data_IF_458469283674
#
_entry.id   IF_458469283674
#
_cell.length_a   1.000
_cell.length_b   1.000
_cell.length_c   1.000
_cell.angle_alpha   90.00
_cell.angle_beta   90.00
_cell.angle_gamma   90.00
#
_symmetry.space_group_name_H-M   'P 1'
#
loop_
_entity.id
_entity.type
_entity.pdbx_description
1 polymer ?
#
# COMPACT_ATOMS: atom_id res chain seq x y z
N UNK A 1 7.55 3.17 6.83
CA UNK A 1 7.24 4.38 6.30
C UNK A 1 5.73 4.37 6.10
N UNK A 2 4.70 4.82 5.82
CA UNK A 2 3.41 5.18 5.43
C UNK A 2 3.06 6.09 4.28
N UNK A 3 2.89 5.85 3.51
CA UNK A 3 2.37 6.82 2.24
C UNK A 3 1.09 7.29 2.11
N UNK A 4 0.42 8.40 2.13
CA UNK A 4 -0.73 8.99 1.69
C UNK A 4 -1.13 9.27 0.23
N UNK A 5 -1.93 8.53 -0.33
CA UNK A 5 -1.77 8.55 -2.00
C UNK A 5 -3.32 8.85 -2.59
N UNK A 6 -3.84 10.10 -3.13
CA UNK A 6 -4.81 9.87 -3.28
C UNK A 6 -5.85 9.62 -4.32
N UNK A 7 -5.23 8.79 -5.04
CA UNK A 7 -5.06 8.08 -6.67
C UNK A 7 -4.75 7.43 -6.81
N UNK A 8 -5.43 5.66 -7.23
CA UNK A 8 -5.21 3.76 -6.96
C UNK A 8 -4.20 3.89 -7.70
N UNK A 9 -4.19 4.03 -9.13
CA UNK A 9 -2.84 3.97 -10.36
C UNK A 9 -1.61 4.53 -9.41
N UNK A 10 -0.89 5.48 -8.96
CA UNK A 10 0.27 5.64 -8.44
C UNK A 10 0.04 5.19 -6.68
N UNK A 11 -0.47 4.57 -6.33
CA UNK A 11 -0.41 3.94 -4.98
C UNK A 11 -0.58 2.90 -5.29
N UNK A 12 -0.86 1.72 -6.09
CA UNK A 12 -0.19 0.56 -6.40
C UNK A 12 1.16 0.23 -6.87
N UNK A 13 1.47 1.53 -7.53
CA UNK A 13 3.33 1.67 -8.36
C UNK A 13 3.95 2.29 -7.15
N UNK A 14 3.19 2.25 -6.38
CA UNK A 14 4.34 2.78 -4.98
C UNK A 14 4.28 1.71 -4.01
N UNK A 15 2.96 0.74 -3.72
CA UNK A 15 2.86 -0.28 -2.86
C UNK A 15 4.02 -1.51 -3.73
N UNK A 16 4.09 -1.40 -5.36
CA UNK A 16 4.79 -2.47 -5.82
C UNK A 16 6.82 -1.87 -5.82
N UNK A 17 6.64 -0.64 -5.99
CA UNK A 17 8.31 -0.75 -5.86
C UNK A 17 8.57 -0.49 -4.39
N UNK A 18 7.61 -0.19 -3.51
CA UNK A 18 8.04 -0.59 -1.92
C UNK A 18 8.39 -1.70 -1.85
N UNK A 19 7.26 -2.95 -2.13
CA UNK A 19 7.25 -4.15 -1.79
C UNK A 19 8.67 -5.23 -2.49
N UNK A 20 9.46 -4.53 -3.16
CA UNK A 20 10.38 -5.19 -4.39
C UNK A 20 11.36 -4.54 -3.42
N UNK A 21 11.26 -3.22 -2.72
CA UNK A 21 12.65 -2.71 -2.70
C UNK A 21 12.90 -3.13 -0.80
N UNK A 22 11.82 -3.82 0.03
CA UNK A 22 11.61 -3.91 1.53
C UNK A 22 12.10 -5.96 1.34
N UNK A 23 11.77 -6.13 0.12
CA UNK A 23 11.53 -7.42 0.06
C UNK A 23 10.28 -8.03 0.78
N UNK A 24 9.11 -7.46 1.05
CA UNK A 24 7.86 -8.05 1.99
C UNK A 24 7.10 -7.07 1.22
N UNK A 25 5.62 -8.11 1.15
CA UNK A 25 4.41 -7.41 1.09
C UNK A 25 3.74 -6.19 1.05
N UNK A 26 3.77 -5.29 0.05
CA UNK A 26 2.78 -4.06 0.73
C UNK A 26 1.35 -3.84 -0.04
N UNK A 27 0.80 -3.23 1.17
CA UNK A 27 -0.44 -3.23 0.76
C UNK A 27 -1.33 -1.62 0.38
N UNK A 28 -1.99 -1.23 -0.25
CA UNK A 28 -2.77 -0.49 -0.63
C UNK A 28 -4.05 -0.73 0.43
N UNK A 29 -4.70 0.39 1.19
CA UNK A 29 -5.74 0.34 1.94
C UNK A 29 -6.33 2.14 2.24
N UNK A 30 -7.72 1.83 2.11
CA UNK A 30 -8.60 2.89 2.33
C UNK A 30 -8.55 3.62 3.88
N UNK A 31 -8.31 4.51 2.92
CA UNK A 31 -7.73 5.88 4.54
C UNK A 31 -9.35 6.27 4.31
N UNK A 32 -9.33 7.31 5.21
CA UNK A 32 -9.98 8.58 5.24
C UNK A 32 -10.05 9.57 4.10
N UNK A 33 -11.26 9.88 3.81
CA UNK A 33 -11.53 11.41 3.20
C UNK A 33 -11.09 10.86 1.34
N UNK A 34 -11.18 9.44 0.87
CA UNK A 34 -11.06 9.16 -0.47
C UNK A 34 -9.29 9.08 -0.79
N UNK A 35 -8.58 9.37 0.92
CA UNK A 35 -7.14 9.05 0.52
C UNK A 35 -7.05 7.19 0.65
N UNK A 36 -6.00 6.71 -0.34
CA UNK A 36 -5.26 5.48 -0.37
C UNK A 36 -4.32 5.86 0.84
N UNK A 37 -4.07 4.80 1.12
CA UNK A 37 -2.84 4.86 2.47
C UNK A 37 -1.88 3.70 1.78
N UNK A 38 -0.78 3.00 1.88
CA UNK A 38 0.28 2.52 1.47
C UNK A 38 0.96 2.29 2.57
N UNK A 39 1.18 0.76 3.16
CA UNK A 39 1.67 0.40 4.31
C UNK A 39 2.08 -1.10 4.29
N UNK A 40 3.76 -1.91 4.90
CA UNK A 40 3.74 -3.26 4.68
C UNK A 40 2.47 -4.14 5.54
N UNK A 41 2.11 -5.18 4.78
CA UNK A 41 1.06 -6.42 4.93
C UNK A 41 0.88 -6.54 6.12
N UNK A 42 1.99 -6.69 6.88
CA UNK A 42 2.41 -7.25 8.05
C UNK A 42 1.89 -6.00 9.21
N UNK A 43 2.02 -5.15 9.06
CA UNK A 43 1.92 -3.76 9.82
C UNK A 43 -0.18 -3.70 10.18
N UNK A 44 -0.75 -4.60 9.51
CA UNK A 44 -2.25 -4.38 9.66
C UNK A 44 -2.95 -5.44 9.63
N UNK A 45 -3.64 -5.85 10.19
CA UNK A 45 -5.02 -7.03 9.77
C UNK A 45 -5.65 -7.22 9.22
N UNK A 46 -6.01 -5.53 8.53
CA UNK A 46 -6.99 -4.98 7.48
C UNK A 46 -6.63 -5.94 6.24
N UNK A 47 -7.79 -6.08 5.42
CA UNK A 47 -7.54 -6.69 3.85
C UNK A 47 -7.32 -5.33 2.98
N UNK A 48 -6.37 -5.62 2.40
CA UNK A 48 -5.90 -4.25 1.44
C UNK A 48 -6.68 -4.19 0.19
N UNK A 49 -7.02 -3.35 -0.27
CA UNK A 49 -7.63 -3.62 -1.29
C UNK A 49 -6.73 -4.13 -2.49
N UNK A 50 -5.42 -3.98 -2.83
CA UNK A 50 -4.51 -4.21 -3.03
C UNK A 50 -3.16 -4.56 -2.30
N UNK A 51 -3.08 -6.09 -2.69
CA UNK A 51 -1.55 -6.43 -2.52
C UNK A 51 -0.68 -6.45 -3.48
N UNK A 52 0.44 -5.93 -2.70
CA UNK A 52 1.69 -6.03 -3.93
C UNK A 52 2.74 -7.18 -3.06
N UNK A 53 2.82 -8.54 -4.14
CA UNK A 53 4.22 -9.05 -3.72
C UNK A 53 5.77 -8.75 -4.15
N UNK A 54 6.80 -9.01 -3.77
CA UNK A 54 8.17 -8.42 -4.32
C UNK A 54 8.44 -9.26 -5.43
#
# INVERSE_FOLDING_TARGET
MIATIAQPAPAVKYAAAMARSTGQPWGVYRGSRRLLVVMPSASTKKTPIEACHP
#
